data_IF_319349588110
#
_entry.id   IF_319349588110
#
_cell.length_a   1.000
_cell.length_b   1.000
_cell.length_c   1.000
_cell.angle_alpha   90.00
_cell.angle_beta   90.00
_cell.angle_gamma   90.00
#
_symmetry.space_group_name_H-M   'P 1'
#
loop_
_entity.id
_entity.type
_entity.pdbx_description
1 polymer ?
#
# COMPACT_ATOMS: atom_id res chain seq x y z
N UNK A 1 14.66 -31.09 -34.83
CA UNK A 1 13.01 -30.82 -35.00
C UNK A 1 12.15 -31.41 -33.80
N UNK A 2 11.31 -30.39 -33.04
CA UNK A 2 10.89 -30.73 -32.32
C UNK A 2 11.06 -30.99 -30.83
N UNK A 3 11.19 -30.18 -29.84
CA UNK A 3 10.21 -29.28 -28.87
C UNK A 3 9.09 -30.06 -28.43
N UNK A 4 9.26 -30.29 -26.94
CA UNK A 4 7.69 -30.33 -25.81
C UNK A 4 8.19 -29.91 -24.77
N UNK A 5 8.56 -28.94 -24.40
CA UNK A 5 8.86 -28.36 -23.22
C UNK A 5 7.42 -27.89 -22.57
N UNK A 6 7.47 -29.20 -21.32
CA UNK A 6 5.96 -28.87 -20.45
C UNK A 6 5.97 -27.82 -19.76
N UNK A 7 4.99 -26.68 -19.84
CA UNK A 7 4.93 -25.81 -19.49
C UNK A 7 4.82 -26.02 -17.95
N UNK A 8 5.51 -25.55 -17.17
CA UNK A 8 5.24 -26.12 -15.41
C UNK A 8 4.17 -25.02 -15.13
N UNK A 9 2.78 -25.00 -15.31
CA UNK A 9 1.84 -23.74 -14.94
C UNK A 9 2.44 -24.03 -13.21
N UNK A 10 2.97 -22.59 -12.90
CA UNK A 10 3.10 -22.18 -11.84
C UNK A 10 2.20 -22.46 -10.67
N UNK A 11 2.53 -23.09 -9.53
CA UNK A 11 1.22 -23.59 -8.65
C UNK A 11 0.76 -22.25 -8.01
N UNK A 12 0.14 -21.96 -7.56
CA UNK A 12 -1.14 -21.04 -6.61
C UNK A 12 -0.07 -20.69 -5.81
N UNK A 13 1.46 -19.33 -5.90
CA UNK A 13 1.90 -18.80 -4.69
C UNK A 13 1.17 -18.74 -3.61
N UNK A 14 1.06 -19.08 -2.29
CA UNK A 14 0.48 -18.94 -1.42
C UNK A 14 0.57 -17.49 -1.60
N UNK A 15 -0.48 -16.86 -0.90
CA UNK A 15 -0.91 -15.47 0.00
C UNK A 15 -0.12 -15.93 1.18
N UNK A 16 0.82 -14.57 1.26
CA UNK A 16 1.98 -14.95 2.65
C UNK A 16 1.21 -14.25 3.64
N UNK A 17 1.49 -15.14 4.92
CA UNK A 17 0.44 -14.88 6.10
C UNK A 17 0.80 -13.34 6.32
N UNK A 18 1.67 -12.48 6.11
CA UNK A 18 1.68 -11.34 5.89
C UNK A 18 0.68 -10.08 5.19
N UNK A 19 0.47 -10.97 4.12
CA UNK A 19 -0.78 -9.85 3.41
C UNK A 19 -1.92 -10.85 4.12
N UNK A 20 -2.15 -11.40 5.32
CA UNK A 20 -3.35 -11.30 5.78
C UNK A 20 -2.92 -10.80 7.36
N UNK A 21 -1.81 -9.90 7.51
CA UNK A 21 -1.49 -8.94 8.65
C UNK A 21 -2.12 -7.95 8.12
N UNK A 22 -1.85 -7.41 6.83
CA UNK A 22 -2.52 -6.34 6.53
C UNK A 22 -3.56 -6.24 6.70
N UNK A 23 -4.39 -7.39 6.33
CA UNK A 23 -6.05 -7.47 6.30
C UNK A 23 -6.37 -7.63 7.88
N UNK A 24 -5.56 -8.29 8.52
CA UNK A 24 -5.93 -8.46 10.23
C UNK A 24 -5.64 -7.24 10.66
N UNK A 25 -4.62 -6.04 10.56
CA UNK A 25 -4.83 -4.67 10.84
C UNK A 25 -6.48 -3.90 10.73
N UNK A 26 -6.47 -3.86 9.29
CA UNK A 26 -8.13 -3.63 9.16
C UNK A 26 -8.85 -4.64 9.88
N UNK A 27 -9.07 -5.78 9.81
CA UNK A 27 -10.02 -6.25 10.96
C UNK A 27 -10.06 -5.98 12.49
N UNK A 28 -8.37 -6.00 13.38
CA UNK A 28 -8.00 -5.58 14.38
C UNK A 28 -9.48 -4.15 14.42
N UNK A 29 -9.01 -3.33 13.39
CA UNK A 29 -9.97 -2.23 13.75
C UNK A 29 -11.56 -2.32 13.94
N UNK A 30 -11.79 -3.67 13.36
CA UNK A 30 -13.47 -3.85 13.45
C UNK A 30 -13.72 -4.00 15.17
N UNK A 31 -12.87 -4.69 15.61
CA UNK A 31 -12.46 -5.38 16.87
C UNK A 31 -12.94 -4.00 17.96
N UNK A 32 -12.04 -2.66 17.23
CA UNK A 32 -12.26 -1.71 18.65
C UNK A 32 -13.55 -1.29 18.54
N UNK A 33 -14.37 -1.14 17.15
CA UNK A 33 -15.71 -0.79 17.38
C UNK A 33 -16.74 -1.24 18.46
N UNK A 34 -16.08 -2.46 19.23
CA UNK A 34 -16.97 -2.97 20.60
C UNK A 34 -16.42 -2.46 21.31
N UNK A 35 -15.46 -1.25 21.73
CA UNK A 35 -15.04 -1.02 22.86
C UNK A 35 -15.61 0.83 23.22
N UNK A 36 -16.31 1.23 22.62
CA UNK A 36 -16.85 2.47 22.72
C UNK A 36 -15.81 3.39 22.13
N UNK A 37 -15.01 2.59 21.63
CA UNK A 37 -14.04 3.98 20.97
C UNK A 37 -14.75 5.07 19.82
N UNK A 38 -14.55 5.82 19.40
CA UNK A 38 -15.17 7.15 18.59
C UNK A 38 -15.12 6.10 17.26
N UNK A 39 -15.56 6.00 16.28
CA UNK A 39 -15.04 5.62 14.79
C UNK A 39 -14.01 6.41 14.02
N UNK A 40 -14.14 8.17 14.35
CA UNK A 40 -13.02 8.67 13.56
C UNK A 40 -11.69 7.89 14.21
N UNK A 41 -11.29 7.53 15.54
CA UNK A 41 -9.99 7.42 16.09
C UNK A 41 -9.51 5.85 15.72
N UNK A 42 -10.40 5.01 15.91
CA UNK A 42 -10.47 3.94 14.63
C UNK A 42 -9.83 4.24 13.54
N UNK A 43 -10.19 4.74 12.86
CA UNK A 43 -10.08 4.76 11.55
C UNK A 43 -8.94 6.06 11.32
N UNK A 44 -8.73 6.94 12.55
CA UNK A 44 -7.64 7.73 12.16
C UNK A 44 -6.21 6.60 12.66
N UNK A 45 -6.11 5.88 13.61
CA UNK A 45 -5.29 4.92 14.22
C UNK A 45 -5.31 3.56 13.28
N UNK A 46 -6.41 3.48 12.42
CA UNK A 46 -6.05 2.34 11.32
C UNK A 46 -5.31 2.59 9.94
N UNK A 47 -5.74 3.94 9.62
CA UNK A 47 -4.96 4.17 8.52
C UNK A 47 -3.44 4.97 8.69
N UNK A 48 -3.22 5.38 9.86
CA UNK A 48 -1.97 5.89 10.24
C UNK A 48 -0.85 5.17 10.42
N UNK A 49 -1.66 3.85 11.25
CA UNK A 49 -0.47 2.76 11.04
C UNK A 49 -0.35 1.95 10.58
N UNK A 50 -1.35 1.92 9.16
CA UNK A 50 -1.27 1.20 8.40
C UNK A 50 0.08 2.02 7.23
N UNK A 51 -0.36 3.40 7.34
CA UNK A 51 0.57 4.35 6.31
C UNK A 51 2.43 4.11 6.89
N UNK A 52 2.30 4.15 8.35
CA UNK A 52 3.15 3.78 8.94
C UNK A 52 3.93 2.36 9.02
N UNK A 53 3.23 1.33 8.83
CA UNK A 53 3.84 0.41 8.15
C UNK A 53 4.13 -0.02 6.94
N UNK A 54 3.12 0.92 6.37
CA UNK A 54 3.78 0.61 4.71
C UNK A 54 5.34 1.62 4.26
N UNK A 55 5.38 2.81 5.16
CA UNK A 55 6.57 3.32 5.30
C UNK A 55 7.83 2.42 5.69
N UNK A 56 7.70 1.39 6.55
CA UNK A 56 8.61 0.73 7.13
C UNK A 56 9.09 -0.64 6.25
N UNK A 57 8.01 -0.68 5.10
CA UNK A 57 8.35 -1.74 4.19
C UNK A 57 8.77 -1.43 2.87
N UNK A 58 8.78 0.01 2.81
CA UNK A 58 9.61 0.76 1.87
C UNK A 58 10.85 1.10 1.88
N UNK A 59 11.34 1.00 3.20
CA UNK A 59 12.75 1.39 3.84
C UNK A 59 13.21 -0.38 3.62
N UNK A 60 12.54 -1.46 3.93
CA UNK A 60 13.22 -2.68 4.45
C UNK A 60 13.53 -2.78 2.63
N UNK A 61 12.98 -2.23 1.77
CA UNK A 61 13.11 -2.73 -0.06
C UNK A 61 14.62 -2.14 -0.17
N UNK A 62 13.81 -0.58 -0.05
CA UNK A 62 15.55 0.12 -0.25
C UNK A 62 16.77 -0.32 0.36
N UNK A 63 16.74 -1.13 1.60
CA UNK A 63 17.49 -1.97 1.88
C UNK A 63 17.83 -3.55 1.55
N UNK A 64 17.29 -3.73 0.57
CA UNK A 64 17.49 -4.90 -0.21
C UNK A 64 16.64 -5.97 -0.04
N UNK A 65 15.54 -5.70 1.02
CA UNK A 65 14.65 -7.37 1.05
C UNK A 65 13.68 -7.53 0.27
N UNK A 66 13.82 -9.22 -0.10
CA UNK A 66 13.40 -9.83 -1.26
C UNK A 66 11.52 -9.41 -0.88
N UNK A 67 11.18 -9.83 0.38
CA UNK A 67 9.70 -9.89 -0.09
C UNK A 67 8.95 -9.05 -0.90
N UNK A 68 7.61 -9.43 -1.47
CA UNK A 68 6.93 -10.98 -1.65
C UNK A 68 7.64 -11.97 -2.23
N UNK A 69 8.36 -12.21 -2.61
CA UNK A 69 9.36 -12.92 -3.38
C UNK A 69 10.27 -13.39 -2.16
N UNK A 70 10.72 -14.83 -2.86
CA UNK A 70 11.78 -15.14 -2.56
C UNK A 70 13.11 -15.07 -3.63
N UNK A 71 12.99 -13.80 -4.01
CA UNK A 71 14.52 -13.78 -4.64
C UNK A 71 13.94 -12.29 -5.25
N UNK A 72 15.09 -11.16 -5.07
CA UNK A 72 15.17 -10.01 -5.31
C UNK A 72 14.20 -9.91 -7.02
N UNK A 73 14.21 -10.34 -7.35
CA UNK A 73 13.98 -10.64 -9.03
C UNK A 73 12.23 -10.36 -9.24
N UNK A 74 11.87 -11.47 -8.20
CA UNK A 74 10.10 -11.95 -8.26
C UNK A 74 9.82 -10.87 -7.52
N UNK A 75 10.48 -10.00 -6.54
CA UNK A 75 9.76 -8.41 -6.34
C UNK A 75 9.65 -7.72 -7.27
N UNK A 76 10.58 -7.85 -7.93
CA UNK A 76 10.76 -6.55 -8.82
C UNK A 76 8.99 -6.56 -9.79
N UNK A 77 9.08 -8.01 -10.32
CA UNK A 77 7.56 -8.69 -10.75
C UNK A 77 6.46 -8.35 -10.04
N UNK A 78 6.55 -8.29 -9.17
CA UNK A 78 4.88 -8.40 -8.12
C UNK A 78 4.46 -6.80 -7.59
N UNK A 79 5.94 -5.97 -6.95
CA UNK A 79 6.02 -4.87 -6.69
C UNK A 79 5.76 -3.74 -7.60
N UNK A 80 6.47 -3.62 -8.72
CA UNK A 80 7.34 -2.54 -9.55
C UNK A 80 6.31 -2.76 -10.93
N UNK A 81 6.22 -3.86 -11.32
CA UNK A 81 5.65 -3.93 -11.96
C UNK A 81 6.73 -4.39 -13.54
N UNK A 82 8.13 -4.65 -13.28
CA UNK A 82 8.56 -4.38 -14.71
C UNK A 82 9.33 -6.26 -14.77
N UNK A 83 9.76 -6.64 -16.03
CA UNK A 83 10.03 -7.56 -15.84
C UNK A 83 11.70 -8.27 -15.70
N UNK A 84 11.66 -9.68 -15.56
CA UNK A 84 12.69 -10.17 -14.72
C UNK A 84 13.90 -9.87 -15.48
N UNK A 85 14.91 -9.40 -14.24
CA UNK A 85 16.43 -8.71 -14.79
C UNK A 85 16.21 -7.33 -14.89
N UNK A 86 15.10 -6.42 -14.60
CA UNK A 86 14.90 -4.85 -14.44
C UNK A 86 15.56 -4.33 -13.49
N UNK A 87 16.58 -3.36 -12.60
CA UNK A 87 16.88 -3.28 -11.47
C UNK A 87 15.54 -2.66 -10.67
N UNK A 88 15.74 -3.35 -9.21
CA UNK A 88 14.62 -2.60 -8.54
C UNK A 88 15.37 -0.84 -7.95
N UNK A 89 13.84 0.09 -7.84
CA UNK A 89 14.51 0.95 -7.47
C UNK A 89 15.69 1.38 -6.28
N UNK A 90 16.15 2.49 -6.64
CA UNK A 90 17.30 3.14 -5.47
C UNK A 90 16.66 2.83 -4.08
N UNK A 91 17.46 2.82 -3.74
CA UNK A 91 17.65 3.31 -1.92
C UNK A 91 17.40 4.61 -1.57
N UNK A 92 17.12 5.71 -1.94
CA UNK A 92 16.89 7.12 -2.14
C UNK A 92 15.65 7.06 -2.61
N UNK A 93 14.70 6.42 -3.84
CA UNK A 93 13.89 6.38 -4.21
C UNK A 93 12.60 5.94 -3.26
N UNK A 94 13.24 4.48 -2.71
CA UNK A 94 12.31 4.22 -1.65
C UNK A 94 12.39 4.85 0.11
N UNK A 95 13.53 5.49 0.26
CA UNK A 95 13.42 6.53 1.49
C UNK A 95 12.42 8.02 1.10
N UNK A 96 12.34 8.16 -0.33
CA UNK A 96 11.47 9.38 -0.40
C UNK A 96 10.04 9.09 -0.52
N UNK A 97 9.80 7.61 -0.86
CA UNK A 97 8.43 7.27 -0.65
C UNK A 97 7.65 6.55 1.09
N UNK A 98 8.81 6.24 1.52
CA UNK A 98 9.10 6.33 2.69
C UNK A 98 8.40 7.09 3.96
N UNK A 99 9.23 8.66 3.57
CA UNK A 99 9.02 9.84 4.27
C UNK A 99 7.94 10.32 4.41
N UNK A 100 7.31 10.16 2.32
CA UNK A 100 6.09 10.71 2.00
C UNK A 100 4.98 10.11 2.98
N UNK A 101 5.07 8.50 3.24
CA UNK A 101 4.31 7.65 3.82
C UNK A 101 4.28 8.06 5.33
N UNK A 102 5.47 8.09 6.19
CA UNK A 102 5.38 8.62 7.25
C UNK A 102 4.85 10.17 7.73
N UNK A 103 5.18 10.90 6.97
CA UNK A 103 4.87 12.35 7.05
C UNK A 103 3.22 12.36 6.99
N UNK A 104 2.22 11.37 5.71
CA UNK A 104 1.10 10.89 5.70
C UNK A 104 0.55 10.45 6.69
N UNK A 105 0.99 9.58 7.66
CA UNK A 105 0.83 8.69 8.47
C UNK A 105 0.79 10.12 9.92
N UNK A 106 1.75 10.59 9.86
CA UNK A 106 1.62 11.83 10.99
C UNK A 106 0.76 13.08 10.83
N UNK A 107 0.56 13.65 9.79
CA UNK A 107 -0.21 14.17 9.37
C UNK A 107 -1.52 13.57 9.85
N UNK A 108 -2.28 12.20 10.05
CA UNK A 108 -3.64 12.08 10.12
C UNK A 108 -3.46 11.78 11.85
N UNK A 109 -2.96 11.30 11.90
CA UNK A 109 -2.59 11.17 13.97
C UNK A 109 -2.42 12.89 14.10
N UNK A 110 -1.71 13.72 13.91
CA UNK A 110 -1.78 15.09 14.19
C UNK A 110 -2.95 15.95 13.85
N UNK A 111 -3.89 15.27 12.80
CA UNK A 111 -5.49 16.22 12.85
C UNK A 111 -6.11 15.85 13.79
N UNK A 112 -6.36 14.37 14.55
CA UNK A 112 -7.06 13.52 15.08
C UNK A 112 -6.30 14.37 16.56
N UNK A 113 -5.42 14.44 16.80
CA UNK A 113 -4.66 14.23 18.31
C UNK A 113 -3.57 15.25 18.94
N UNK A 114 -3.68 15.66 17.75
CA UNK A 114 -2.55 17.01 17.88
C UNK A 114 -3.48 18.21 18.33
N UNK A 115 -2.84 18.79 19.35
CA UNK A 115 -3.36 20.10 20.05
C UNK A 115 -2.47 21.53 19.77
N UNK A 116 -1.67 21.77 18.62
CA UNK A 116 -0.74 22.50 18.70
C UNK A 116 -0.80 23.25 17.55
N UNK A 117 -1.42 23.29 16.31
CA UNK A 117 -1.39 23.56 14.94
C UNK A 117 -2.22 23.67 14.02
N UNK A 118 -2.37 24.95 12.99
CA UNK A 118 -3.53 25.13 12.54
C UNK A 118 -4.97 23.62 11.94
N UNK A 119 -5.80 23.95 12.15
CA UNK A 119 -6.65 22.72 12.10
C UNK A 119 -6.95 22.55 10.83
N UNK A 120 -7.18 23.42 10.59
CA UNK A 120 -7.32 23.82 8.63
C UNK A 120 -6.25 23.48 7.44
N UNK A 121 -4.93 23.48 8.27
CA UNK A 121 -3.79 22.84 7.44
C UNK A 121 -3.60 21.86 7.10
N UNK A 122 -3.64 21.12 8.91
CA UNK A 122 -4.00 19.55 8.92
C UNK A 122 -5.39 19.24 8.04
N UNK A 123 -6.38 19.46 8.00
CA UNK A 123 -7.00 18.99 7.29
C UNK A 123 -7.19 18.77 6.06
N UNK A 124 -6.69 19.73 5.25
CA UNK A 124 -6.53 20.58 4.04
C UNK A 124 -5.35 19.20 3.75
N UNK A 125 -4.08 18.97 4.67
CA UNK A 125 -2.99 17.97 4.44
C UNK A 125 -4.01 16.45 4.35
N UNK A 126 -4.40 15.89 5.36
CA UNK A 126 -5.46 14.60 5.28
C UNK A 126 -6.15 14.63 4.53
N UNK A 127 -6.71 15.67 3.71
CA UNK A 127 -8.00 15.75 2.64
C UNK A 127 -6.53 15.35 1.06
N UNK A 128 -5.43 15.81 1.38
CA UNK A 128 -4.52 15.71 0.49
C UNK A 128 -3.97 14.29 -0.35
N UNK A 129 -3.66 13.60 1.08
CA UNK A 129 -3.86 12.13 1.29
C UNK A 129 -4.45 11.47 1.22
N UNK A 130 -5.60 11.68 1.33
CA UNK A 130 -7.18 10.49 0.83
C UNK A 130 -7.25 11.19 -0.79
N UNK A 131 -7.01 12.25 -1.55
CA UNK A 131 -7.07 12.25 -2.88
C UNK A 131 -6.09 11.46 -3.76
N UNK A 132 -4.89 11.63 -3.08
CA UNK A 132 -3.69 10.92 -3.58
C UNK A 132 -3.81 9.59 -3.49
N UNK A 133 -4.07 9.35 -2.70
CA UNK A 133 -4.42 7.53 -2.37
C UNK A 133 -5.49 7.31 -3.07
N UNK A 134 -6.82 7.99 -3.58
CA UNK A 134 -7.63 7.73 -4.10
C UNK A 134 -7.32 7.40 -5.62
N UNK A 135 -6.96 8.77 -5.95
CA UNK A 135 -5.83 8.57 -7.50
C UNK A 135 -5.11 7.40 -7.38
N UNK A 136 -4.43 6.94 -6.73
CA UNK A 136 -3.62 6.09 -7.08
C UNK A 136 -4.40 4.54 -7.00
N UNK A 137 -5.60 4.76 -6.15
CA UNK A 137 -6.55 3.43 -6.21
C UNK A 137 -6.93 3.13 -7.79
N UNK A 138 -8.01 4.33 -8.21
CA UNK A 138 -8.71 4.13 -9.07
C UNK A 138 -7.38 4.16 -10.57
N UNK A 139 -6.14 4.84 -10.56
CA UNK A 139 -5.30 4.45 -11.25
C UNK A 139 -4.51 3.28 -11.49
N UNK A 140 -4.61 2.47 -10.45
CA UNK A 140 -3.87 1.30 -10.36
C UNK A 140 -4.98 0.35 -11.66
N UNK A 141 -6.36 0.76 -11.32
CA UNK A 141 -7.37 -0.40 -12.09
C UNK A 141 -7.53 -0.09 -13.66
N UNK A 142 -6.77 1.15 -13.84
CA UNK A 142 -6.08 1.92 -15.42
C UNK A 142 -5.18 1.49 -16.23
N UNK A 143 -4.18 1.03 -14.88
CA UNK A 143 -2.81 0.75 -14.98
C UNK A 143 -2.51 -0.03 -16.43
N UNK A 144 -2.97 -0.98 -16.98
CA UNK A 144 -2.94 -2.19 -18.12
C UNK A 144 -3.24 -1.11 -19.15
N UNK A 145 -3.99 -0.50 -18.97
CA UNK A 145 -4.10 1.02 -20.03
C UNK A 145 -3.25 1.86 -20.34
N UNK A 146 -2.27 2.10 -19.23
CA UNK A 146 -1.54 2.66 -19.40
C UNK A 146 0.11 2.44 -19.71
N UNK A 147 0.13 1.14 -19.05
CA UNK A 147 1.34 0.35 -19.02
C UNK A 147 0.63 -1.13 -19.48
N UNK A 148 1.04 -1.10 -20.91
CA UNK A 148 -0.13 -2.94 -21.34
C UNK A 148 1.36 -3.93 -20.78
N UNK A 149 2.59 -3.43 -20.79
CA UNK A 149 3.42 -4.65 -20.17
C UNK A 149 2.80 -5.27 -19.00
N UNK A 150 2.61 -4.22 -18.09
CA UNK A 150 2.11 -4.67 -17.21
C UNK A 150 1.28 -6.13 -16.98
N UNK A 151 0.27 -6.54 -18.08
CA UNK A 151 -0.57 -7.19 -17.80
C UNK A 151 0.12 -8.79 -18.00
N UNK A 152 1.18 -8.62 -18.39
CA UNK A 152 1.68 -10.41 -18.15
C UNK A 152 2.46 -10.69 -16.77
N UNK A 153 2.27 -9.49 -16.11
CA UNK A 153 3.40 -9.87 -15.12
C UNK A 153 2.60 -10.23 -13.72
N UNK A 154 2.67 -10.58 -12.50
CA UNK A 154 2.19 -10.39 -11.29
C UNK A 154 1.79 -9.74 -10.58
N UNK A 155 2.35 -8.41 -10.72
CA UNK A 155 1.71 -7.16 -10.82
C UNK A 155 0.20 -6.56 -11.27
N UNK A 156 0.11 -7.25 -12.38
CA UNK A 156 -1.33 -6.62 -12.78
C UNK A 156 -2.32 -7.31 -11.93
N UNK A 157 -2.24 -8.84 -11.21
CA UNK A 157 -2.89 -9.27 -10.15
C UNK A 157 -3.25 -8.55 -9.31
N UNK A 158 -1.98 -8.59 -8.59
CA UNK A 158 -1.58 -7.93 -6.89
C UNK A 158 -2.12 -6.31 -7.00
N UNK A 159 -1.92 -5.80 -8.53
CA UNK A 159 -2.41 -4.58 -7.87
C UNK A 159 -3.76 -4.29 -8.18
N UNK A 160 -4.99 -5.05 -9.40
CA UNK A 160 -6.45 -5.16 -9.18
C UNK A 160 -6.61 -5.70 -7.93
N UNK A 161 -6.31 -6.56 -7.21
CA UNK A 161 -6.91 -7.35 -5.96
C UNK A 161 -6.67 -6.99 -4.64
N UNK A 162 -5.14 -6.06 -4.73
CA UNK A 162 -4.77 -6.07 -3.38
C UNK A 162 -4.29 -4.41 -3.51
N UNK A 163 -3.06 -3.94 -3.88
CA UNK A 163 -2.57 -2.55 -4.34
C UNK A 163 -3.81 -1.62 -4.11
N UNK A 164 -4.63 -2.09 -5.52
CA UNK A 164 -5.44 -0.60 -5.88
C UNK A 164 -6.87 -0.69 -4.77
N UNK A 165 -7.18 -1.94 -4.36
CA UNK A 165 -8.31 -1.79 -3.29
C UNK A 165 -7.50 -1.34 -1.65
N UNK A 166 -6.37 -1.60 -1.62
CA UNK A 166 -5.64 -1.02 -0.36
C UNK A 166 -5.45 0.13 -0.27
N UNK A 167 -5.44 1.20 -1.34
CA UNK A 167 -5.10 2.45 -1.34
C UNK A 167 -6.51 3.15 -1.36
N UNK A 168 -7.09 2.81 -2.20
CA UNK A 168 -8.92 3.12 -1.94
C UNK A 168 -9.38 3.09 -0.20
N UNK A 169 -8.92 1.93 0.33
CA UNK A 169 -9.45 1.99 1.62
C UNK A 169 -8.91 2.71 2.58
N UNK A 170 -7.54 3.10 2.12
CA UNK A 170 -6.50 4.18 2.93
C UNK A 170 -7.75 5.20 2.63
N UNK A 171 -7.38 6.07 1.60
CA UNK A 171 -8.55 7.36 1.21
C UNK A 171 -9.43 7.44 1.81
N UNK A 172 -10.37 6.16 1.89
CA UNK A 172 -11.46 6.39 2.51
C UNK A 172 -11.85 5.96 4.05
N UNK A 173 -10.54 5.74 4.89
CA UNK A 173 -9.64 5.12 6.05
C UNK A 173 -9.79 7.00 6.32
N UNK A 174 -8.91 7.44 6.06
CA UNK A 174 -8.17 8.61 6.10
C UNK A 174 -9.15 9.87 5.88
N UNK A 175 -10.33 10.07 4.91
CA UNK A 175 -11.43 11.00 4.72
C UNK A 175 -12.53 10.53 5.51
N UNK A 176 -12.77 9.53 6.38
CA UNK A 176 -13.81 9.27 7.18
C UNK A 176 -13.59 10.20 8.50
N UNK A 177 -11.71 9.57 8.85
CA UNK A 177 -11.36 10.39 10.09
C UNK A 177 -11.64 12.24 9.88
N UNK A 178 -11.44 12.56 8.79
CA UNK A 178 -11.42 14.01 8.46
C UNK A 178 -12.71 14.56 8.86
N UNK A 179 -13.61 13.72 8.12
CA UNK A 179 -15.19 14.17 8.03
C UNK A 179 -16.03 14.55 9.60
N UNK A 180 -15.86 16.09 9.88
CA UNK A 180 -16.59 16.65 11.14
C UNK A 180 -18.30 15.88 11.57
#
# INVERSE_FOLDING_TARGET
MLVAGVARLGAPRRVSPWMLLGLLAILCAAGALGAGVPRRDVLALASGGALGGLAAIHVYWGLGGAWPGDARHEKVEMVVGLPKGSPFPSLGACLVVACLLASSAALVLAQRYGGGGSPALLRLGAWAVALVLGARGVGGYLDARLRPGTRALPYHRLNRLVYSPLSLTLAAAVAGATLD
#
